data_IF_854797963094
#
_entry.id   IF_854797963094
#
_cell.length_a   1.000
_cell.length_b   1.000
_cell.length_c   1.000
_cell.angle_alpha   90.00
_cell.angle_beta   90.00
_cell.angle_gamma   90.00
#
_symmetry.space_group_name_H-M   'P 1'
#
loop_
_entity.id
_entity.type
_entity.pdbx_description
1 polymer ?
#
# COMPACT_ATOMS: atom_id res chain seq x y z
N UNK A 1 11.09 18.75 12.42
CA UNK A 1 10.38 18.86 11.63
C UNK A 1 11.29 18.27 9.87
N UNK A 2 9.99 17.57 9.66
CA UNK A 2 10.33 16.91 8.33
C UNK A 2 9.92 18.32 7.36
N UNK A 3 10.86 18.05 6.27
CA UNK A 3 11.47 19.33 5.35
C UNK A 3 10.25 19.09 4.14
N UNK A 4 9.43 18.42 4.25
CA UNK A 4 8.57 18.40 3.23
C UNK A 4 7.24 18.12 3.76
N UNK A 5 6.87 18.03 4.84
CA UNK A 5 5.54 17.72 5.57
C UNK A 5 5.26 16.04 5.17
N UNK A 6 6.22 15.49 4.63
CA UNK A 6 6.51 13.87 5.29
C UNK A 6 6.68 12.77 6.01
N UNK A 7 5.78 12.49 6.58
CA UNK A 7 6.09 11.61 7.61
C UNK A 7 6.13 10.01 7.27
N UNK A 8 6.87 9.27 7.61
CA UNK A 8 7.52 7.68 8.02
C UNK A 8 6.34 7.32 8.09
N UNK A 9 5.70 6.28 7.38
CA UNK A 9 4.72 5.34 8.08
C UNK A 9 5.60 4.39 8.37
N UNK A 10 5.64 3.40 9.45
CA UNK A 10 5.90 2.56 10.60
C UNK A 10 5.07 0.97 9.15
N UNK A 11 5.96 -0.10 9.39
CA UNK A 11 5.46 -1.42 9.05
C UNK A 11 5.04 -1.76 10.15
N UNK A 12 3.65 -2.67 10.56
CA UNK A 12 3.31 -3.70 11.43
C UNK A 12 2.86 -4.50 10.98
N UNK A 13 3.52 -5.83 12.19
CA UNK A 13 3.18 -7.28 11.74
C UNK A 13 1.29 -6.75 10.87
N UNK A 14 0.44 -6.26 11.43
CA UNK A 14 -0.83 -6.50 10.97
C UNK A 14 -0.87 -6.34 8.92
N UNK A 15 -0.02 -5.56 8.90
CA UNK A 15 0.02 -5.24 7.19
C UNK A 15 0.65 -6.22 6.40
N UNK A 16 2.33 -6.81 7.21
CA UNK A 16 2.49 -8.31 6.26
C UNK A 16 1.51 -9.22 6.77
N UNK A 17 0.98 -9.88 7.71
CA UNK A 17 0.02 -10.77 7.54
C UNK A 17 -1.58 -10.62 6.82
N UNK A 18 -1.93 -9.00 6.52
CA UNK A 18 -2.89 -8.92 5.35
C UNK A 18 -2.48 -9.06 4.33
N UNK A 19 -1.28 -9.00 3.98
CA UNK A 19 -1.14 -9.42 2.44
C UNK A 19 -1.40 -10.84 1.83
N UNK A 20 -1.20 -11.70 2.86
CA UNK A 20 -2.41 -12.96 2.31
C UNK A 20 -3.60 -13.13 2.03
N UNK A 21 -4.43 -12.17 2.48
CA UNK A 21 -5.62 -12.03 2.22
C UNK A 21 -5.91 -11.38 0.70
N UNK A 22 -4.80 -10.46 -0.23
CA UNK A 22 -4.92 -9.70 -0.94
C UNK A 22 -4.80 -11.01 -2.40
N UNK A 23 -5.68 -10.13 -3.87
CA UNK A 23 -5.19 -11.44 -4.53
C UNK A 23 -4.23 -11.59 -5.48
N UNK A 24 -3.94 -11.97 -6.14
CA UNK A 24 -2.60 -12.39 -6.86
C UNK A 24 -2.09 -11.37 -8.10
N UNK A 25 -2.31 -10.02 -8.28
CA UNK A 25 -2.51 -8.99 -9.30
C UNK A 25 -0.54 -8.72 -9.68
N UNK A 26 -0.03 -8.91 -8.33
CA UNK A 26 1.44 -8.42 -8.22
C UNK A 26 2.19 -9.49 -7.49
N UNK A 27 3.36 -10.28 -8.25
CA UNK A 27 4.45 -10.41 -7.53
C UNK A 27 5.43 -9.85 -6.57
N UNK A 28 5.59 -8.52 -6.88
CA UNK A 28 6.59 -7.91 -5.68
C UNK A 28 6.04 -7.74 -4.52
N UNK A 29 6.38 -8.79 -3.81
CA UNK A 29 6.13 -8.65 -2.32
C UNK A 29 5.83 -7.55 -1.21
N UNK A 30 6.85 -5.96 -2.18
CA UNK A 30 7.10 -4.68 -0.99
C UNK A 30 5.41 -4.70 -1.78
N UNK A 31 5.39 -3.67 -3.22
CA UNK A 31 3.86 -3.69 -3.99
C UNK A 31 2.90 -3.98 -2.88
N UNK A 32 2.75 -5.27 -2.64
CA UNK A 32 1.67 -6.36 -1.81
C UNK A 32 1.52 -5.60 -0.34
N UNK A 33 2.64 -5.94 0.09
CA UNK A 33 2.67 -4.55 1.26
C UNK A 33 2.33 -3.74 1.26
N UNK A 34 2.40 -2.51 0.50
CA UNK A 34 2.47 -1.19 0.25
C UNK A 34 0.66 -1.35 0.10
N UNK A 35 0.00 -1.75 -0.90
CA UNK A 35 -1.19 -2.19 -0.56
C UNK A 35 -1.85 -2.64 0.42
N UNK A 36 -1.34 -3.72 1.03
CA UNK A 36 -1.56 -4.15 2.45
C UNK A 36 -1.70 -3.34 3.70
N UNK A 37 -0.87 -2.42 3.61
CA UNK A 37 -1.17 -1.02 4.31
C UNK A 37 -1.73 0.08 4.04
N UNK A 38 -2.15 0.39 3.27
CA UNK A 38 -3.21 1.04 2.68
C UNK A 38 -4.36 0.44 2.75
N UNK A 39 -4.53 -0.59 2.74
CA UNK A 39 -5.76 -0.72 3.30
C UNK A 39 -6.26 -1.22 4.72
N UNK A 40 -5.31 -1.07 5.21
CA UNK A 40 -5.60 -1.64 6.84
C UNK A 40 -5.68 0.12 7.69
N UNK A 41 -5.14 1.09 6.47
CA UNK A 41 -4.77 2.23 6.96
C UNK A 41 -6.15 3.67 6.77
N UNK A 42 -6.55 2.70 5.47
CA UNK A 42 -7.51 3.41 4.64
C UNK A 42 -7.29 4.75 3.92
N UNK A 43 -5.79 4.52 3.58
CA UNK A 43 -5.07 5.83 2.94
C UNK A 43 -4.96 5.03 1.14
N UNK A 44 -4.88 6.58 0.58
CA UNK A 44 -4.79 6.27 -0.83
C UNK A 44 -3.34 6.43 -1.26
N UNK A 45 -3.24 5.78 -2.41
CA UNK A 45 -1.71 5.52 -3.03
C UNK A 45 -1.85 6.34 -3.89
N UNK A 46 -0.59 6.84 -3.98
CA UNK A 46 0.35 7.96 -5.17
C UNK A 46 1.18 7.11 -5.26
N UNK A 47 0.39 6.47 -7.25
CA UNK A 47 1.44 5.73 -8.02
C UNK A 47 1.07 5.77 -9.60
N UNK A 48 2.26 5.96 -10.18
CA UNK A 48 2.14 5.77 -11.52
C UNK A 48 2.14 4.00 -12.30
N UNK A 49 1.81 3.09 -11.11
CA UNK A 49 1.64 1.56 -11.79
C UNK A 49 -0.12 1.20 -11.69
N UNK A 50 0.22 1.37 -12.84
CA UNK A 50 -1.59 0.79 -13.23
C UNK A 50 -2.19 -0.14 -12.74
N UNK A 51 -1.31 -1.02 -12.25
CA UNK A 51 -1.38 -2.23 -11.60
C UNK A 51 -1.86 -1.93 -10.43
N UNK A 52 -1.55 -1.15 -9.44
CA UNK A 52 -2.09 -1.16 -8.26
C UNK A 52 -3.45 -0.76 -8.31
N UNK A 53 -3.90 0.15 -9.41
CA UNK A 53 -5.77 -0.05 -9.32
C UNK A 53 -6.70 -0.87 -9.31
N UNK A 54 -5.85 -1.96 -9.17
CA UNK A 54 -6.62 -3.36 -9.48
C UNK A 54 -6.90 -4.01 -8.35
N UNK A 55 -6.21 -3.64 -7.07
CA UNK A 55 -6.73 -3.98 -5.36
C UNK A 55 -7.84 -3.12 -5.15
N UNK A 56 -8.41 -3.51 -4.43
CA UNK A 56 -10.07 -2.26 -3.46
C UNK A 56 -9.35 -1.31 -2.79
N UNK A 57 -8.60 -0.19 -3.25
CA UNK A 57 -7.63 0.35 -2.80
C UNK A 57 -7.46 2.50 -3.11
N UNK A 58 -8.04 3.17 -2.65
CA UNK A 58 -7.91 4.42 -3.28
C UNK A 58 -6.16 4.82 -4.33
N UNK A 59 -6.51 5.19 -5.49
CA UNK A 59 -4.84 5.49 -5.94
C UNK A 59 -5.20 6.80 -6.75
N UNK A 60 -4.26 7.87 -6.64
CA UNK A 60 -4.03 8.93 -7.00
C UNK A 60 -2.95 8.97 -7.78
N UNK A 61 -2.90 9.89 -9.07
CA UNK A 61 -2.04 9.63 -10.03
C UNK A 61 -1.55 11.55 -10.23
#
# INVERSE_FOLDING_TARGET
>A
MAINAIESLPIQMSHTLHVYTLPEYHRDPFDRLLIAQARLEELPILTADPQISRYPVEVIW
#
